data_IF_394479984586
#
_entry.id   IF_394479984586
#
_cell.length_a   1.000
_cell.length_b   1.000
_cell.length_c   1.000
_cell.angle_alpha   90.00
_cell.angle_beta   90.00
_cell.angle_gamma   90.00
#
_symmetry.space_group_name_H-M   'P 1'
#
loop_
_entity.id
_entity.type
_entity.pdbx_description
1 polymer ?
#
# COMPACT_ATOMS: atom_id res chain seq x y z
N UNK A 1 29.64 -52.59 9.60
CA UNK A 1 29.49 -52.19 8.49
C UNK A 1 29.60 -50.45 8.59
N UNK A 2 30.22 -50.13 7.42
CA UNK A 2 31.15 -48.30 8.18
C UNK A 2 30.14 -48.13 7.26
N UNK A 3 29.08 -46.78 7.66
CA UNK A 3 27.89 -45.66 7.75
C UNK A 3 28.94 -44.88 6.61
N UNK A 4 27.86 -45.05 5.20
CA UNK A 4 28.56 -43.98 4.16
C UNK A 4 27.75 -42.60 4.28
N UNK A 5 28.28 -41.78 5.23
CA UNK A 5 28.46 -40.61 5.81
C UNK A 5 27.73 -39.57 4.53
N UNK A 6 28.46 -40.19 3.18
CA UNK A 6 28.03 -38.87 2.19
C UNK A 6 26.78 -39.35 1.36
N UNK A 7 26.44 -40.47 1.71
CA UNK A 7 24.98 -40.93 1.41
C UNK A 7 23.55 -40.38 2.34
N UNK A 8 24.25 -40.33 3.32
CA UNK A 8 23.09 -39.27 4.43
C UNK A 8 23.11 -37.67 3.80
N UNK A 9 24.00 -37.41 3.59
CA UNK A 9 24.39 -35.71 3.04
C UNK A 9 23.83 -35.92 1.70
N UNK A 10 24.24 -36.20 0.67
CA UNK A 10 23.15 -36.09 -0.48
C UNK A 10 21.50 -36.38 -0.36
N UNK A 11 20.99 -37.23 0.59
CA UNK A 11 19.49 -37.37 0.84
C UNK A 11 18.83 -36.16 1.16
N UNK A 12 20.12 -35.68 1.93
CA UNK A 12 19.23 -34.58 3.10
C UNK A 12 19.28 -33.35 1.72
N UNK A 13 20.18 -32.84 0.58
CA UNK A 13 20.17 -32.10 -0.02
C UNK A 13 18.72 -32.25 -0.89
N UNK A 14 18.96 -33.05 -1.40
CA UNK A 14 17.62 -33.69 -1.93
C UNK A 14 16.61 -33.24 -1.56
N UNK A 15 15.87 -33.57 0.18
CA UNK A 15 14.91 -33.20 0.27
C UNK A 15 14.53 -31.86 0.33
N UNK A 16 16.05 -30.90 0.98
CA UNK A 16 15.63 -29.49 1.15
C UNK A 16 15.73 -28.56 -0.31
N UNK A 17 16.12 -29.13 -1.51
CA UNK A 17 15.44 -28.84 -2.61
C UNK A 17 14.32 -29.03 -3.08
N UNK A 18 13.35 -30.25 -2.49
CA UNK A 18 11.72 -30.75 -2.79
C UNK A 18 11.51 -29.46 -2.06
N UNK A 19 11.10 -29.50 -0.70
CA UNK A 19 10.52 -28.47 0.20
C UNK A 19 11.06 -27.21 -0.07
N UNK A 20 12.25 -26.55 -0.75
CA UNK A 20 12.15 -25.38 -1.65
C UNK A 20 11.46 -25.09 -2.55
N UNK A 21 11.42 -25.91 -3.50
CA UNK A 21 10.49 -26.00 -4.71
C UNK A 21 8.65 -25.94 -4.43
N UNK A 22 8.55 -27.11 -3.25
CA UNK A 22 7.24 -27.14 -2.83
C UNK A 22 6.69 -25.75 -1.84
N UNK A 23 7.93 -24.88 -1.54
CA UNK A 23 7.70 -23.82 -0.80
C UNK A 23 7.12 -22.75 -2.13
N UNK A 24 8.40 -22.74 -3.06
CA UNK A 24 8.12 -21.97 -3.90
C UNK A 24 6.67 -22.40 -5.38
N UNK A 25 6.45 -23.30 -5.42
CA UNK A 25 4.90 -23.12 -6.01
C UNK A 25 3.71 -23.42 -5.22
N UNK A 26 3.94 -23.48 -4.01
CA UNK A 26 2.83 -23.05 -2.90
C UNK A 26 2.39 -21.57 -2.83
N UNK A 27 3.74 -21.03 -3.06
CA UNK A 27 3.42 -19.62 -3.32
C UNK A 27 2.66 -18.45 -4.68
N UNK A 28 1.58 -18.93 -4.19
CA UNK A 28 0.19 -18.77 -5.55
C UNK A 28 -0.97 -18.52 -5.50
N UNK A 29 -0.61 -17.53 -5.49
CA UNK A 29 -2.53 -16.99 -5.80
C UNK A 29 -3.48 -15.85 -4.92
N UNK A 30 -2.59 -14.65 -4.78
CA UNK A 30 -3.75 -13.71 -5.04
C UNK A 30 -4.06 -13.23 -6.53
N UNK A 31 -4.64 -14.08 -6.92
CA UNK A 31 -5.26 -13.79 -8.35
C UNK A 31 -6.48 -12.55 -8.08
N UNK A 32 -6.21 -11.67 -8.61
CA UNK A 32 -6.68 -10.58 -8.89
C UNK A 32 -7.24 -10.62 -10.07
N UNK A 33 -8.66 -11.81 -10.22
CA UNK A 33 -9.35 -12.04 -11.77
C UNK A 33 -9.27 -10.60 -12.62
N UNK A 34 -9.14 -10.68 -13.73
CA UNK A 34 -9.37 -9.19 -14.35
C UNK A 34 -10.94 -9.00 -14.57
N UNK A 35 -11.59 -7.68 -13.78
CA UNK A 35 -12.93 -7.66 -14.50
C UNK A 35 -12.65 -6.63 -15.66
N UNK A 36 -12.28 -7.28 -16.48
CA UNK A 36 -12.91 -6.36 -17.79
C UNK A 36 -14.20 -7.32 -18.05
N UNK A 37 -15.12 -6.04 -18.04
CA UNK A 37 -16.85 -6.38 -18.59
C UNK A 37 -18.13 -5.70 -17.61
N UNK A 38 -18.77 -5.00 -18.24
CA UNK A 38 -19.87 -5.46 -18.30
C UNK A 38 -20.65 -4.69 -16.92
N UNK A 39 -21.00 -2.98 -17.04
CA UNK A 39 -22.86 -2.04 -17.08
C UNK A 39 -23.60 -3.18 -16.02
N UNK A 40 -23.85 -2.67 -14.69
CA UNK A 40 -24.61 -3.24 -13.86
C UNK A 40 -24.66 -1.99 -13.27
N UNK A 41 -26.10 -1.49 -13.89
CA UNK A 41 -26.87 -0.15 -13.42
C UNK A 41 -27.38 -0.51 -11.89
N UNK A 42 -26.32 0.40 -10.91
CA UNK A 42 -27.12 0.83 -9.58
C UNK A 42 -27.89 1.35 -9.43
N UNK A 43 -29.03 0.51 -9.21
CA UNK A 43 -30.44 1.15 -8.70
C UNK A 43 -29.65 2.33 -7.39
N UNK A 44 -29.97 3.64 -7.56
CA UNK A 44 -29.91 4.10 -6.31
C UNK A 44 -30.78 4.05 -4.89
N UNK A 45 -30.44 3.83 -4.32
CA UNK A 45 -31.39 3.85 -3.28
C UNK A 45 -30.87 4.74 -2.53
N UNK A 46 -30.59 5.94 -2.44
CA UNK A 46 -31.16 6.93 -1.72
C UNK A 46 -29.75 7.16 0.11
N UNK A 47 -28.69 7.50 -0.37
CA UNK A 47 -27.75 7.83 0.28
C UNK A 47 -27.11 9.22 -0.76
N UNK A 48 -27.14 10.55 0.20
CA UNK A 48 -26.79 11.94 -0.09
C UNK A 48 -25.61 12.33 -0.36
N UNK A 49 -25.14 12.13 -2.11
CA UNK A 49 -24.10 11.68 -2.36
C UNK A 49 -23.30 12.56 -3.20
N UNK A 50 -23.04 13.97 -2.24
CA UNK A 50 -22.01 14.92 -2.47
C UNK A 50 -20.57 14.11 -2.88
N UNK A 51 -20.04 13.91 -1.54
CA UNK A 51 -18.97 12.86 -1.15
C UNK A 51 -18.16 11.86 -2.32
N UNK A 52 -19.59 11.13 -2.78
CA UNK A 52 -18.57 10.01 -3.63
C UNK A 52 -18.47 10.79 -5.00
N UNK A 53 -19.05 11.45 -5.16
CA UNK A 53 -18.38 11.65 -6.75
C UNK A 53 -17.36 12.85 -6.75
N UNK A 54 -17.20 13.87 -6.00
CA UNK A 54 -15.78 14.05 -5.44
C UNK A 54 -14.37 13.44 -5.40
N UNK A 55 -14.95 12.24 -4.82
CA UNK A 55 -13.94 11.27 -5.01
C UNK A 55 -13.15 10.09 -5.69
N UNK A 56 -14.72 9.90 -7.02
CA UNK A 56 -14.58 9.51 -7.93
C UNK A 56 -13.84 10.54 -8.95
N UNK A 57 -13.83 11.60 -8.54
CA UNK A 57 -13.42 12.72 -9.59
C UNK A 57 -11.89 13.40 -9.52
N UNK A 58 -11.44 12.76 -8.05
CA UNK A 58 -10.00 13.17 -7.69
C UNK A 58 -8.88 12.04 -8.04
N UNK A 59 -9.56 10.78 -8.17
CA UNK A 59 -8.68 9.68 -8.33
C UNK A 59 -8.69 9.27 -6.42
N UNK A 60 -9.09 9.66 -5.60
CA UNK A 60 -8.32 9.36 -4.01
C UNK A 60 -8.09 7.85 -3.62
N UNK A 61 -9.09 6.98 -4.30
CA UNK A 61 -9.09 5.56 -4.32
C UNK A 61 -8.17 4.50 -4.42
N UNK A 62 -7.84 5.03 -5.88
CA UNK A 62 -6.60 4.97 -6.79
C UNK A 62 -5.49 4.97 -6.02
N UNK A 63 -4.93 6.08 -5.60
CA UNK A 63 -3.71 6.15 -4.92
C UNK A 63 -3.85 5.68 -3.28
N UNK A 64 -5.00 5.35 -3.00
CA UNK A 64 -4.62 4.88 -1.42
C UNK A 64 -4.54 3.33 -1.60
N UNK A 65 -5.30 2.49 -2.86
CA UNK A 65 -5.05 1.28 -3.35
C UNK A 65 -3.97 1.30 -3.71
N UNK A 66 -2.75 1.76 -4.60
CA UNK A 66 -1.58 1.97 -4.74
C UNK A 66 -0.90 2.01 -3.49
N UNK A 67 -1.09 2.56 -2.77
CA UNK A 67 -0.36 3.25 -1.71
C UNK A 67 0.02 1.63 -0.42
N UNK A 68 -1.17 1.45 -0.49
CA UNK A 68 -1.66 -0.01 0.81
C UNK A 68 -1.14 -1.24 0.24
N UNK A 69 -1.05 -1.30 -0.94
CA UNK A 69 -0.18 -2.50 -1.84
C UNK A 69 1.15 -2.59 -2.19
N UNK A 70 1.86 -1.19 -2.17
CA UNK A 70 3.22 -1.19 -2.63
C UNK A 70 4.01 -0.49 -0.98
N UNK A 71 3.06 -0.77 0.26
CA UNK A 71 3.55 0.06 1.18
C UNK A 71 5.00 -0.66 1.77
N UNK A 72 4.74 -1.81 1.39
CA UNK A 72 6.64 -2.59 1.78
C UNK A 72 7.77 -1.73 0.81
N UNK A 73 7.30 -1.72 -0.30
CA UNK A 73 8.42 -0.77 -1.04
C UNK A 73 8.42 0.44 -0.64
N UNK A 74 7.03 1.01 -0.13
CA UNK A 74 7.40 2.49 0.27
C UNK A 74 8.19 2.67 1.65
N UNK A 75 8.03 1.70 2.67
CA UNK A 75 8.52 2.00 4.01
C UNK A 75 9.96 1.88 4.29
N UNK A 76 10.68 3.46 4.56
CA UNK A 76 11.96 2.94 4.79
C UNK A 76 12.74 2.10 5.92
N UNK A 77 11.75 1.42 6.90
CA UNK A 77 11.91 0.59 7.80
C UNK A 77 11.62 -1.16 7.21
N UNK A 78 12.61 -1.70 7.97
CA UNK A 78 12.08 -3.51 7.39
C UNK A 78 11.32 -3.95 8.20
N UNK A 79 10.59 -4.78 8.08
CA UNK A 79 9.14 -5.26 9.04
C UNK A 79 10.07 -6.19 9.80
N UNK A 80 9.62 -6.22 11.37
CA UNK A 80 10.13 -6.74 12.32
C UNK A 80 9.56 -8.16 12.12
N UNK A 81 10.35 -9.34 12.47
CA UNK A 81 10.21 -11.16 12.87
C UNK A 81 9.25 -11.21 11.44
N UNK A 82 9.61 -10.84 9.94
CA UNK A 82 9.12 -11.25 9.02
C UNK A 82 7.61 -10.90 8.81
N UNK A 83 7.05 -9.92 9.57
CA UNK A 83 5.55 -9.29 9.11
C UNK A 83 5.71 -8.64 8.28
N UNK A 84 4.06 -8.61 7.65
CA UNK A 84 3.82 -8.08 6.86
C UNK A 84 3.30 -6.42 6.88
N UNK A 85 4.04 -5.38 6.27
CA UNK A 85 3.22 -4.23 6.58
C UNK A 85 1.28 -3.76 6.00
N UNK A 86 0.40 -3.55 6.29
CA UNK A 86 -0.39 -2.92 6.25
C UNK A 86 -0.48 -1.69 6.35
N UNK A 87 -1.62 -0.95 6.20
CA UNK A 87 -1.78 0.43 6.11
C UNK A 87 -3.28 0.38 6.91
N UNK A 88 -3.23 1.29 7.58
CA UNK A 88 -4.33 1.76 8.78
C UNK A 88 -5.16 3.33 8.45
N UNK A 89 -4.38 4.02 7.98
CA UNK A 89 -5.08 5.03 7.65
C UNK A 89 -3.86 6.14 6.82
N UNK A 90 -4.88 6.64 6.11
CA UNK A 90 -4.75 8.05 5.43
C UNK A 90 -5.42 9.17 5.64
N UNK A 91 -3.66 10.06 5.97
CA UNK A 91 -4.15 11.95 6.18
C UNK A 91 -3.91 12.86 4.87
N UNK A 92 -4.94 13.02 3.93
CA UNK A 92 -4.72 13.62 2.84
C UNK A 92 -4.38 15.24 3.35
N UNK A 93 -3.39 15.25 3.25
CA UNK A 93 -3.11 17.34 3.69
C UNK A 93 -3.67 17.94 2.28
N UNK A 94 -3.61 17.24 1.16
CA UNK A 94 -3.87 18.19 -0.40
C UNK A 94 -4.17 16.68 -1.17
N UNK A 95 -4.16 16.82 -2.61
CA UNK A 95 -4.28 15.77 -3.76
C UNK A 95 -3.26 14.62 -3.85
N UNK A 96 -2.06 16.15 -3.59
CA UNK A 96 -0.48 15.38 -3.93
C UNK A 96 0.19 15.02 -2.71
N UNK A 97 -0.26 15.69 -1.31
CA UNK A 97 0.80 14.65 0.24
C UNK A 97 -0.50 14.34 0.88
N UNK A 98 0.21 13.02 1.23
CA UNK A 98 -0.82 12.59 2.24
C UNK A 98 0.21 11.73 3.48
N UNK A 99 -0.28 11.48 4.36
CA UNK A 99 0.50 11.01 5.64
C UNK A 99 -0.10 9.05 5.52
N UNK A 100 0.78 8.82 5.76
CA UNK A 100 0.19 6.79 5.94
C UNK A 100 1.28 6.34 6.67
N UNK A 101 -0.43 6.03 8.00
CA UNK A 101 0.18 5.22 9.23
C UNK A 101 -0.33 3.61 8.89
N UNK A 102 0.86 2.66 9.30
CA UNK A 102 0.96 1.52 8.96
C UNK A 102 1.87 0.88 10.27
N UNK A 103 1.90 -0.64 9.97
CA UNK A 103 1.69 -1.22 10.81
C UNK A 103 2.75 -2.58 10.61
N UNK A 104 3.26 -3.62 11.21
CA UNK A 104 3.90 -4.76 10.85
C UNK A 104 3.01 -5.58 11.84
N UNK A 105 2.36 -5.15 12.77
CA UNK A 105 1.27 -5.82 13.77
C UNK A 105 2.30 -5.74 15.00
N UNK A 106 3.79 -4.92 14.80
CA UNK A 106 4.44 -4.80 16.61
C UNK A 106 4.26 -3.25 16.66
N UNK A 107 4.60 -2.28 15.86
CA UNK A 107 5.31 -1.54 15.45
C UNK A 107 4.50 -0.31 14.45
N UNK A 108 3.83 0.24 14.70
CA UNK A 108 2.86 1.74 14.36
C UNK A 108 4.06 2.55 13.66
N UNK A 109 3.70 3.10 12.64
CA UNK A 109 4.76 3.70 11.71
C UNK A 109 4.11 4.87 11.11
N UNK A 110 4.53 5.83 10.60
CA UNK A 110 3.90 6.83 9.49
C UNK A 110 5.37 7.34 8.46
N UNK A 111 4.45 7.51 7.75
CA UNK A 111 5.47 8.39 6.32
C UNK A 111 4.95 9.16 5.77
N UNK A 112 5.16 10.53 5.18
CA UNK A 112 4.55 11.13 4.20
C UNK A 112 5.26 10.78 3.00
N UNK A 113 3.77 10.89 1.98
CA UNK A 113 3.94 10.35 0.26
C UNK A 113 3.52 11.44 -0.11
N UNK A 114 4.35 12.12 -1.09
CA UNK A 114 4.18 13.20 -2.48
C UNK A 114 3.82 12.16 -3.47
N UNK A 115 2.63 12.49 -4.40
CA UNK A 115 2.08 11.58 -5.62
C UNK A 115 2.25 12.29 -6.40
N UNK A 116 3.63 12.53 -7.13
CA UNK A 116 3.94 13.33 -8.33
C UNK A 116 2.72 12.72 -9.88
N UNK A 117 2.08 13.90 -10.26
CA UNK A 117 1.69 13.32 -11.24
C UNK A 117 2.30 14.27 -12.59
N UNK A 118 1.97 13.44 -13.73
CA UNK A 118 2.42 14.15 -14.84
C UNK A 118 1.31 13.83 -16.10
N UNK A 119 1.63 15.10 -17.28
CA UNK A 119 1.35 14.48 -18.65
C UNK A 119 2.25 14.65 -19.31
N UNK A 120 1.93 13.48 -20.26
CA UNK A 120 2.59 13.44 -22.29
C UNK A 120 1.40 14.19 -22.98
N UNK A 121 2.13 15.50 -23.48
CA UNK A 121 1.60 15.89 -24.93
C UNK A 121 2.23 15.36 -25.62
N UNK A 122 0.88 14.46 -26.33
CA UNK A 122 0.53 13.85 -27.87
C UNK A 122 0.77 14.45 -28.99
N UNK A 123 1.48 14.20 -30.39
CA UNK A 123 2.05 14.55 -31.41
C UNK A 123 0.57 15.62 -31.73
N UNK A 124 -0.57 15.02 -31.89
CA UNK A 124 -1.63 15.74 -31.96
C UNK A 124 -2.35 17.04 -31.18
N UNK A 125 -1.38 17.04 -30.19
CA UNK A 125 -1.86 18.25 -29.09
C UNK A 125 -2.67 17.72 -27.86
N UNK A 126 -3.26 16.42 -28.02
CA UNK A 126 -4.00 15.80 -26.44
C UNK A 126 -3.03 15.44 -25.47
N UNK A 127 -3.76 16.11 -24.33
CA UNK A 127 -3.02 15.29 -22.99
C UNK A 127 -3.02 13.93 -22.65
N UNK A 128 -2.49 13.26 -22.43
CA UNK A 128 -2.64 11.82 -21.62
C UNK A 128 -1.82 11.97 -20.22
N UNK A 129 -2.65 11.60 -19.25
CA UNK A 129 -2.00 11.56 -17.60
C UNK A 129 -0.79 9.83 -17.79
N UNK A 130 0.05 10.99 -17.09
CA UNK A 130 1.27 10.01 -16.65
C UNK A 130 0.74 8.96 -15.57
N UNK A 131 1.52 7.93 -15.44
CA UNK A 131 1.59 6.89 -14.00
C UNK A 131 1.75 7.87 -12.93
N UNK A 132 1.33 8.23 -11.58
CA UNK A 132 1.07 8.42 -10.61
C UNK A 132 2.82 8.03 -9.97
N UNK A 133 3.88 8.64 -9.86
CA UNK A 133 5.26 8.27 -9.30
C UNK A 133 4.61 8.92 -7.56
N UNK A 134 5.83 7.79 -6.63
CA UNK A 134 5.34 7.78 -5.23
C UNK A 134 6.66 8.04 -4.46
N UNK A 135 6.81 9.55 -3.95
CA UNK A 135 8.46 9.86 -3.01
C UNK A 135 7.70 10.03 -1.66
N UNK A 136 8.82 8.99 -0.92
CA UNK A 136 8.46 9.09 0.63
C UNK A 136 9.08 10.89 0.96
N UNK A 137 8.88 11.50 1.77
CA UNK A 137 9.34 13.15 2.07
C UNK A 137 9.65 12.90 3.41
N UNK A 138 9.19 12.24 4.05
CA UNK A 138 9.48 11.80 5.56
C UNK A 138 8.77 10.44 6.37
N UNK A 139 9.70 10.13 7.07
CA UNK A 139 9.31 9.11 7.98
C UNK A 139 9.96 9.55 9.62
N UNK A 140 8.38 8.71 10.05
CA UNK A 140 8.26 9.04 11.73
C UNK A 140 8.13 7.77 12.11
N UNK A 141 8.38 8.46 13.76
CA UNK A 141 7.72 7.06 14.69
C UNK A 141 7.16 7.29 15.73
N UNK A 142 6.57 6.22 16.54
CA UNK A 142 5.75 7.21 17.65
C UNK A 142 6.74 7.62 18.56
N UNK A 143 6.29 8.64 19.40
CA UNK A 143 7.23 9.31 20.27
C UNK A 143 6.47 9.63 21.50
N UNK A 144 6.88 10.51 22.74
CA UNK A 144 6.54 10.41 23.81
C UNK A 144 4.69 11.13 23.92
N UNK A 145 4.16 12.13 23.05
CA UNK A 145 3.19 12.55 22.54
C UNK A 145 3.00 13.43 21.47
N UNK A 146 3.35 12.67 20.24
CA UNK A 146 3.33 13.17 19.09
C UNK A 146 4.60 11.82 18.22
N UNK A 147 4.12 11.94 17.04
CA UNK A 147 4.70 11.39 15.95
C UNK A 147 6.22 12.25 16.38
N UNK A 148 7.75 11.62 16.22
CA UNK A 148 8.85 11.51 16.03
C UNK A 148 9.42 11.72 14.34
N UNK A 149 10.09 12.64 13.52
CA UNK A 149 10.77 12.37 12.91
C UNK A 149 12.12 11.68 12.54
N UNK A 150 12.62 10.72 11.99
CA UNK A 150 13.53 9.75 11.72
C UNK A 150 13.89 9.89 10.92
N UNK A 151 13.67 10.39 9.59
CA UNK A 151 14.25 10.71 7.90
C UNK A 151 13.11 12.21 7.56
N UNK A 152 14.24 12.63 6.58
CA UNK A 152 13.08 13.75 5.54
C UNK A 152 12.61 15.57 6.44
N UNK A 153 11.97 15.44 5.62
CA UNK A 153 11.31 16.72 6.31
C UNK A 153 9.72 16.86 6.42
N UNK A 154 9.15 17.21 7.25
CA UNK A 154 7.33 17.39 7.37
C UNK A 154 7.17 18.44 6.87
N UNK A 155 6.76 18.81 5.51
CA UNK A 155 6.06 19.84 4.61
C UNK A 155 5.16 20.25 4.70
N UNK A 156 4.32 19.42 5.17
CA UNK A 156 2.78 19.45 5.69
C UNK A 156 2.08 19.92 7.10
N UNK A 157 3.57 19.53 7.96
CA UNK A 157 2.97 20.32 9.11
C UNK A 157 1.97 20.94 9.36
N UNK A 158 0.94 21.06 10.38
CA UNK A 158 -0.32 22.00 10.35
C UNK A 158 -1.60 22.49 9.75
N UNK A 159 -1.31 21.66 8.62
CA UNK A 159 -2.11 21.97 7.65
C UNK A 159 -3.35 20.85 7.55
N UNK A 160 -4.68 21.53 7.51
CA UNK A 160 -5.99 20.46 7.65
C UNK A 160 -5.58 19.24 6.76
N UNK A 161 -6.51 18.52 7.36
CA UNK A 161 -6.36 16.82 6.93
C UNK A 161 -7.52 16.21 6.97
N UNK A 162 -7.70 15.56 5.76
CA UNK A 162 -8.95 14.36 5.75
C UNK A 162 -8.41 13.32 5.69
N UNK A 163 -8.87 12.58 6.66
CA UNK A 163 -8.75 11.58 7.26
C UNK A 163 -9.78 10.26 6.81
N UNK A 164 -8.99 9.08 6.35
CA UNK A 164 -9.71 7.82 5.48
C UNK A 164 -9.05 6.86 6.46
N UNK A 165 -10.46 5.75 6.99
CA UNK A 165 -9.83 4.83 7.89
C UNK A 165 -10.13 3.74 7.09
N UNK A 166 -9.28 2.45 7.20
CA UNK A 166 -9.66 1.15 6.62
C UNK A 166 -10.81 0.64 7.60
N UNK A 167 -12.09 0.45 7.02
CA UNK A 167 -13.53 -0.86 7.34
C UNK A 167 -13.25 -1.55 7.36
N UNK A 168 -12.66 -2.92 8.14
CA UNK A 168 -12.27 -4.04 7.74
C UNK A 168 -13.46 -5.10 7.72
N UNK A 169 -14.46 -4.46 7.73
CA UNK A 169 -16.25 -5.20 7.68
C UNK A 169 -16.81 -5.27 6.49
N UNK A 170 -16.13 -3.78 5.74
CA UNK A 170 -16.73 -3.95 4.61
C UNK A 170 -15.45 -3.63 3.23
N UNK A 171 -14.50 -3.99 3.71
CA UNK A 171 -12.98 -4.17 2.79
C UNK A 171 -12.91 -2.23 2.11
N UNK A 172 -13.61 -1.67 2.66
CA UNK A 172 -13.41 0.16 2.12
C UNK A 172 -12.63 1.11 2.94
N UNK A 173 -12.08 1.64 2.05
CA UNK A 173 -11.45 3.15 2.92
C UNK A 173 -12.64 4.05 3.31
N UNK A 174 -13.09 4.54 4.42
CA UNK A 174 -14.33 5.37 4.84
C UNK A 174 -13.60 6.41 5.18
N UNK A 175 -14.16 7.77 4.63
CA UNK A 175 -13.50 8.98 5.68
C UNK A 175 -14.09 9.21 6.44
N UNK A 176 -13.71 9.87 7.27
CA UNK A 176 -13.97 10.00 9.04
C UNK A 176 -13.94 11.57 9.01
N UNK A 177 -13.81 12.86 8.37
CA UNK A 177 -13.73 13.65 8.80
C UNK A 177 -13.83 15.01 7.47
#
# INVERSE_FOLDING_TARGET
MKKNTNTIILIGLVVCVILFVYYLSNGKNNSWNNLTGNNASSTIIGGNSTDDKTRAETGIDAKMDYIANNIASLSPANPVLGGSWYVIRFWFANDDNVYVEYEDGHVLRRILVEIISGEKILANGDSQPLPYEYEVRAYFEPGESDWTIKDGSDTMFGKPLKLYEFDQDSDIWTKRN
#
